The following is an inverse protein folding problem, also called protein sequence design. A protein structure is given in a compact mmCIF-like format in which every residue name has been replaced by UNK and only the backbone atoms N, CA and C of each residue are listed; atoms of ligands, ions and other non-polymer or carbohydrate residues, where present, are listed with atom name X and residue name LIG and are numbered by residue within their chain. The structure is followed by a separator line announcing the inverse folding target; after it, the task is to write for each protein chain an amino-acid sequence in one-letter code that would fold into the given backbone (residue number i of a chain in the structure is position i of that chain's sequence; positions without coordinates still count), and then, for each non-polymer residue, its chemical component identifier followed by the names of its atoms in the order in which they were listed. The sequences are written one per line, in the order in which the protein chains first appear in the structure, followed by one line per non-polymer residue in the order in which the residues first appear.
data_IF_419328612521
#
_entry.id   IF_419328612521
#
_cell.length_a   1.000
_cell.length_b   1.000
_cell.length_c   1.000
_cell.angle_alpha   90.00
_cell.angle_beta   90.00
_cell.angle_gamma   90.00
#
_symmetry.space_group_name_H-M   'P 1'
#
loop_
_entity.id
_entity.type
_entity.pdbx_description
1 polymer ?
#
# COMPACT_ATOMS: atom_id res chain seq x y z
N UNK A 1 24.37 -25.29 -1.59
CA UNK A 1 24.31 -24.67 -3.15
C UNK A 1 23.02 -24.19 -3.82
N UNK A 2 22.30 -25.18 -4.07
CA UNK A 2 20.67 -25.09 -4.94
C UNK A 2 19.98 -24.73 -4.54
N UNK A 3 19.52 -23.88 -2.85
CA UNK A 3 18.76 -23.36 -2.14
C UNK A 3 19.20 -21.91 -2.08
N UNK A 4 20.55 -21.74 -2.35
CA UNK A 4 20.82 -20.31 -2.13
C UNK A 4 20.86 -19.36 -3.01
N UNK A 5 20.49 -20.26 -4.19
CA UNK A 5 19.89 -19.53 -5.39
C UNK A 5 19.10 -18.62 -5.60
N UNK A 6 17.82 -19.09 -5.24
CA UNK A 6 16.58 -18.65 -4.85
C UNK A 6 16.60 -17.39 -3.74
N UNK A 7 17.96 -16.96 -2.97
CA UNK A 7 17.69 -15.52 -2.76
C UNK A 7 17.75 -14.29 -3.98
N UNK A 8 18.13 -14.81 -5.09
CA UNK A 8 18.46 -13.61 -5.89
C UNK A 8 16.71 -13.56 -6.49
N UNK A 9 16.49 -14.54 -6.28
CA UNK A 9 14.77 -14.63 -7.29
C UNK A 9 14.11 -14.45 -6.01
N UNK A 10 13.84 -15.70 -5.33
CA UNK A 10 12.51 -15.11 -4.45
C UNK A 10 12.84 -15.74 -3.17
N UNK A 11 13.29 -15.09 -2.01
CA UNK A 11 14.23 -15.33 -0.66
C UNK A 11 13.12 -15.81 -0.34
N UNK A 12 11.88 -15.67 -0.10
CA UNK A 12 10.91 -16.99 0.43
C UNK A 12 11.36 -18.46 0.49
N UNK A 13 11.97 -18.84 -0.78
CA UNK A 13 11.84 -19.84 -1.05
C UNK A 13 13.19 -20.41 -0.98
N UNK A 14 14.17 -19.52 -0.81
CA UNK A 14 15.97 -19.89 0.12
C UNK A 14 15.64 -20.47 1.18
N UNK A 15 15.36 -21.90 1.46
CA UNK A 15 14.88 -22.79 2.76
C UNK A 15 14.59 -24.25 2.40
N UNK A 16 15.09 -24.90 2.85
CA UNK A 16 15.48 -26.47 3.25
C UNK A 16 14.65 -26.91 4.35
N UNK A 17 13.62 -27.99 3.35
CA UNK A 17 12.56 -28.67 4.41
C UNK A 17 13.00 -30.49 4.26
N UNK A 18 13.73 -30.39 5.86
CA UNK A 18 14.60 -32.04 6.22
C UNK A 18 13.55 -32.40 7.19
N UNK A 19 12.57 -33.49 6.43
CA UNK A 19 11.51 -34.48 6.73
C UNK A 19 12.53 -35.68 7.14
N UNK A 20 12.70 -36.15 9.06
CA UNK A 20 13.29 -37.26 9.42
C UNK A 20 14.42 -37.30 9.55
N UNK A 21 15.20 -36.15 8.80
CA UNK A 21 16.65 -36.34 8.95
C UNK A 21 17.08 -35.76 10.10
N UNK A 22 18.48 -35.86 9.85
CA UNK A 22 19.72 -35.09 11.14
C UNK A 22 20.34 -33.91 9.85
N UNK A 23 20.60 -33.11 10.93
CA UNK A 23 21.29 -31.52 9.70
C UNK A 23 22.74 -31.76 10.50
N UNK A 24 23.65 -32.06 9.56
CA UNK A 24 25.09 -31.86 10.05
C UNK A 24 25.36 -30.62 10.82
N UNK A 25 26.40 -30.16 11.91
CA UNK A 25 26.86 -28.54 12.10
C UNK A 25 27.37 -27.52 10.86
N UNK A 26 28.05 -28.22 10.21
CA UNK A 26 28.87 -27.82 8.93
C UNK A 26 27.81 -27.64 8.16
N UNK A 27 26.48 -28.02 8.12
CA UNK A 27 25.65 -27.79 6.56
C UNK A 27 24.81 -26.76 7.49
N UNK A 28 24.47 -26.67 8.80
CA UNK A 28 23.59 -25.54 9.52
C UNK A 28 24.45 -24.24 9.25
N UNK A 29 25.61 -24.32 9.67
CA UNK A 29 26.38 -23.01 9.87
C UNK A 29 26.55 -22.44 8.49
N UNK A 30 26.51 -23.36 7.10
CA UNK A 30 26.42 -22.81 6.24
C UNK A 30 25.34 -22.09 5.63
N UNK A 31 23.90 -22.65 6.07
CA UNK A 31 23.18 -22.54 5.09
C UNK A 31 22.74 -20.98 6.21
N UNK A 32 23.18 -20.93 7.50
CA UNK A 32 23.21 -19.48 8.27
C UNK A 32 23.39 -18.43 7.80
N UNK A 33 25.17 -18.95 7.14
CA UNK A 33 26.05 -17.66 6.72
C UNK A 33 25.43 -17.43 5.43
N UNK A 34 24.59 -18.35 4.79
CA UNK A 34 23.84 -17.87 3.34
C UNK A 34 23.21 -17.49 3.13
N UNK A 35 22.04 -17.42 4.65
CA UNK A 35 20.89 -16.62 4.59
C UNK A 35 19.87 -17.73 4.48
N UNK A 36 20.19 -19.23 4.40
CA UNK A 36 18.97 -20.10 3.97
C UNK A 36 18.73 -20.63 4.98
N UNK A 37 16.97 -20.91 5.61
CA UNK A 37 16.45 -21.10 6.39
C UNK A 37 16.43 -22.73 6.60
N UNK A 38 16.82 -23.60 7.36
CA UNK A 38 16.36 -25.28 7.51
C UNK A 38 15.36 -25.66 8.69
N UNK A 39 14.20 -25.78 7.92
CA UNK A 39 13.42 -26.69 8.78
C UNK A 39 13.44 -28.00 8.94
N UNK A 40 13.50 -27.96 10.38
CA UNK A 40 13.31 -29.68 10.55
C UNK A 40 12.20 -29.97 11.17
N UNK A 41 11.57 -31.52 10.51
CA UNK A 41 10.61 -32.04 11.69
C UNK A 41 10.65 -33.46 11.61
N UNK A 42 9.68 -34.28 12.20
CA UNK A 42 9.70 -35.53 12.02
C UNK A 42 8.65 -35.85 11.77
N UNK A 43 7.26 -35.02 11.75
CA UNK A 43 5.80 -35.04 11.05
C UNK A 43 6.24 -33.89 9.67
N UNK A 44 5.28 -34.32 8.76
CA UNK A 44 4.95 -33.87 7.33
C UNK A 44 4.34 -32.19 7.70
N UNK A 45 3.04 -32.33 8.38
CA UNK A 45 2.28 -31.21 9.16
C UNK A 45 3.12 -30.12 9.59
N UNK A 46 4.54 -30.78 10.56
CA UNK A 46 4.97 -29.50 11.34
C UNK A 46 5.76 -28.54 10.62
N UNK A 47 6.61 -29.71 9.55
CA UNK A 47 7.49 -28.75 8.12
C UNK A 47 6.42 -27.38 6.80
N UNK A 48 5.11 -28.29 7.09
CA UNK A 48 4.38 -27.37 6.34
C UNK A 48 4.04 -25.99 7.32
N UNK A 49 3.47 -26.24 8.57
CA UNK A 49 2.94 -25.38 9.17
C UNK A 49 4.17 -24.16 9.67
N UNK A 50 5.81 -24.71 9.64
CA UNK A 50 6.98 -23.63 9.92
C UNK A 50 6.99 -23.23 8.59
N UNK A 51 7.08 -23.72 7.39
CA UNK A 51 7.38 -22.92 6.14
C UNK A 51 6.48 -21.75 5.92
N UNK A 52 5.28 -22.05 6.05
CA UNK A 52 3.92 -21.37 6.55
C UNK A 52 4.10 -19.95 7.02
N UNK A 53 4.34 -20.79 8.19
CA UNK A 53 4.39 -19.06 9.05
C UNK A 53 5.90 -18.17 8.57
N UNK A 54 6.26 -18.98 8.12
CA UNK A 54 7.91 -18.08 7.70
C UNK A 54 7.59 -17.56 6.73
N UNK A 55 6.89 -17.96 5.26
CA UNK A 55 6.33 -17.23 4.35
C UNK A 55 5.80 -16.13 5.22
N UNK A 56 4.79 -15.98 5.97
CA UNK A 56 3.43 -15.07 6.26
C UNK A 56 4.22 -14.06 6.73
N UNK A 57 5.45 -14.12 7.68
CA UNK A 57 6.53 -13.24 8.25
C UNK A 57 7.32 -12.70 7.48
N UNK A 58 7.68 -13.39 6.46
CA UNK A 58 8.26 -12.69 5.43
C UNK A 58 7.31 -11.22 4.39
N UNK A 59 6.71 -11.99 4.14
CA UNK A 59 5.27 -11.16 3.72
C UNK A 59 5.18 -10.18 4.27
N UNK A 60 4.84 -10.36 5.31
CA UNK A 60 4.45 -8.99 6.45
C UNK A 60 5.71 -7.95 6.54
N UNK A 61 6.48 -8.47 7.01
CA UNK A 61 7.78 -7.58 6.76
C UNK A 61 8.16 -6.56 5.31
N UNK A 62 8.06 -7.27 4.27
CA UNK A 62 7.78 -6.78 3.38
C UNK A 62 6.78 -5.80 3.17
N UNK A 63 5.53 -6.00 3.78
CA UNK A 63 4.49 -5.30 3.55
C UNK A 63 4.96 -3.86 4.38
N UNK A 64 5.03 -3.98 5.49
CA UNK A 64 5.14 -2.76 6.26
C UNK A 64 6.77 -2.36 5.53
N UNK A 65 7.74 -2.81 5.38
CA UNK A 65 8.72 -1.70 4.51
C UNK A 65 8.22 -0.90 3.30
N UNK A 66 7.25 -1.59 2.00
CA UNK A 66 6.53 -1.07 1.56
C UNK A 66 5.34 -0.27 1.77
N UNK A 67 4.59 -0.18 3.04
CA UNK A 67 3.80 0.77 3.23
C UNK A 67 3.36 1.67 2.92
N UNK A 68 4.89 2.55 3.27
CA UNK A 68 4.78 4.08 2.67
C UNK A 68 4.97 4.76 1.24
N UNK A 69 5.27 3.38 0.13
CA UNK A 69 5.62 3.94 -0.87
C UNK A 69 4.24 2.86 -1.80
N UNK A 70 3.50 1.83 -1.35
CA UNK A 70 2.21 2.15 -1.81
C UNK A 70 1.33 2.67 -1.24
N UNK A 71 0.91 3.58 -2.69
CA UNK A 71 -0.36 4.24 -3.05
C UNK A 71 -1.35 3.63 -3.72
N UNK A 72 -2.66 3.03 -2.76
CA UNK A 72 -3.62 2.82 -3.13
C UNK A 72 -4.76 3.79 -4.21
N UNK A 73 -4.64 3.12 -5.13
CA UNK A 73 -5.37 4.12 -6.22
C UNK A 73 -7.12 4.08 -5.66
N UNK A 74 -7.31 5.90 -5.24
CA UNK A 74 -8.72 6.33 -4.88
C UNK A 74 -8.89 7.17 -6.21
N UNK A 75 -10.68 7.42 -6.08
CA UNK A 75 -11.23 8.60 -6.85
C UNK A 75 -12.04 9.02 -5.95
N UNK A 76 -11.84 10.33 -5.62
CA UNK A 76 -13.07 10.97 -4.07
C UNK A 76 -13.89 12.25 -4.77
N UNK A 77 -14.85 12.42 -4.77
CA UNK A 77 -15.63 13.81 -4.88
C UNK A 77 -16.30 14.15 -3.64
N UNK A 78 -15.47 15.68 -3.51
CA UNK A 78 -15.83 16.09 -2.36
C UNK A 78 -17.26 16.71 -2.29
N UNK A 79 -18.08 16.98 -1.07
CA UNK A 79 -19.46 17.04 -0.64
C UNK A 79 -19.46 18.21 -0.25
N UNK A 80 -19.94 19.22 -1.37
CA UNK A 80 -20.19 20.79 -1.27
C UNK A 80 -20.33 21.03 0.22
N UNK A 81 -21.54 20.92 1.25
CA UNK A 81 -22.24 20.83 1.99
C UNK A 81 -21.06 20.61 2.92
N UNK A 82 -20.22 19.74 3.30
CA UNK A 82 -18.93 19.59 3.91
C UNK A 82 -17.44 19.66 4.00
N UNK A 83 -17.49 21.05 3.92
CA UNK A 83 -16.18 21.91 4.11
C UNK A 83 -15.94 22.42 5.14
N UNK A 84 -15.36 21.92 6.23
CA UNK A 84 -15.14 22.17 7.94
C UNK A 84 -13.44 23.40 7.60
N UNK A 85 -12.61 23.42 7.18
CA UNK A 85 -11.52 23.75 6.69
C UNK A 85 -11.11 24.04 5.36
N UNK A 86 -10.82 24.94 4.65
CA UNK A 86 -10.50 25.44 3.58
C UNK A 86 -8.23 25.77 3.35
N UNK A 87 -7.73 25.41 3.80
CA UNK A 87 -6.53 25.55 3.99
C UNK A 87 -5.91 25.17 5.34
N UNK A 88 -5.11 24.30 5.13
CA UNK A 88 -3.86 23.77 6.15
C UNK A 88 -4.07 23.68 7.26
N UNK A 89 -4.89 22.59 8.37
CA UNK A 89 -4.94 21.57 6.83
C UNK A 89 -6.31 21.55 6.49
N UNK A 90 -6.37 21.42 5.36
CA UNK A 90 -8.11 21.07 4.34
C UNK A 90 -8.51 19.81 4.79
N UNK A 91 -9.73 20.23 5.72
CA UNK A 91 -11.12 19.37 5.90
C UNK A 91 -12.06 19.17 5.16
N UNK A 92 -12.50 18.02 4.41
CA UNK A 92 -13.57 17.60 3.61
C UNK A 92 -14.19 17.18 4.12
N UNK A 93 -15.77 16.40 3.67
CA UNK A 93 -16.33 15.51 3.36
C UNK A 93 -16.01 15.11 2.18
N UNK A 94 -15.98 14.03 2.16
CA UNK A 94 -15.84 13.09 0.43
C UNK A 94 -16.46 11.88 0.45
N UNK A 95 -17.39 11.54 -0.57
CA UNK A 95 -17.77 10.45 -1.12
C UNK A 95 -16.43 9.62 -2.11
N UNK A 96 -16.34 8.45 -1.60
CA UNK A 96 -15.25 7.16 -2.58
C UNK A 96 -15.82 6.78 -3.57
N UNK A 97 -15.62 7.32 -4.67
CA UNK A 97 -16.32 7.15 -6.00
C UNK A 97 -15.84 5.67 -6.36
N UNK A 98 -14.12 5.52 -6.41
CA UNK A 98 -13.38 4.54 -6.69
C UNK A 98 -12.16 4.45 -5.67
N UNK A 99 -11.90 2.58 -5.71
CA UNK A 99 -10.46 2.29 -5.17
C UNK A 99 -10.83 2.78 -3.44
N UNK A 100 -9.53 2.55 -3.14
CA UNK A 100 -9.54 2.55 -1.52
C UNK A 100 -8.79 3.98 -1.15
N UNK A 101 -9.08 4.97 -0.08
CA UNK A 101 -8.29 5.93 0.48
C UNK A 101 -7.77 5.28 1.71
N UNK A 102 -6.39 5.25 2.17
CA UNK A 102 -5.89 5.01 2.89
C UNK A 102 -4.66 6.74 3.89
N UNK A 103 -4.85 6.45 5.40
CA UNK A 103 -4.10 7.47 5.64
C UNK A 103 -2.28 7.12 4.81
N UNK A 104 -1.48 8.64 4.84
CA UNK A 104 -0.37 9.16 4.13
C UNK A 104 -0.96 8.60 2.01
N UNK A 105 -1.83 8.94 2.11
CA UNK A 105 -2.40 9.00 0.62
C UNK A 105 -2.14 10.48 0.11
N UNK A 106 -1.61 10.71 -1.03
CA UNK A 106 -0.96 11.96 -1.54
C UNK A 106 -2.25 11.75 -2.35
N UNK A 107 -2.85 13.11 -2.68
CA UNK A 107 -3.79 13.70 -3.29
C UNK A 107 -3.60 14.48 -4.32
N UNK A 108 -4.16 14.33 -5.67
CA UNK A 108 -3.83 16.07 -6.79
C UNK A 108 -5.41 16.16 -7.20
N UNK A 109 -5.41 17.18 -8.31
CA UNK A 109 -7.02 16.89 -8.68
C UNK A 109 -5.96 17.50 -10.51
N UNK A 110 -6.47 16.43 -11.06
CA UNK A 110 -6.40 16.41 -12.77
C UNK A 110 -6.63 17.34 -13.52
N UNK A 111 -8.31 17.89 -13.06
CA UNK A 111 -8.80 18.59 -13.88
C UNK A 111 -7.85 20.47 -14.08
N UNK A 112 -7.10 20.16 -12.90
CA UNK A 112 -6.42 21.94 -12.22
C UNK A 112 -5.18 21.63 -12.44
N UNK A 113 -4.52 20.88 -14.00
CA UNK A 113 -3.60 20.69 -13.76
C UNK A 113 -2.28 20.11 -13.35
N UNK A 114 -3.08 18.87 -12.83
CA UNK A 114 -2.78 18.00 -11.78
C UNK A 114 -1.91 18.89 -10.38
N UNK A 115 -2.85 19.81 -9.90
CA UNK A 115 -2.62 20.44 -8.49
C UNK A 115 -2.33 19.89 -7.32
N UNK A 116 -1.15 19.27 -6.53
CA UNK A 116 -0.89 18.70 -5.52
C UNK A 116 -1.54 19.17 -4.83
N UNK A 117 -2.71 18.82 -3.57
CA UNK A 117 -2.94 18.98 -2.70
C UNK A 117 -2.87 18.86 -1.05
N UNK A 118 -2.41 17.99 -1.21
CA UNK A 118 -1.16 16.93 0.01
C UNK A 118 -1.51 15.87 0.32
N UNK A 119 -1.16 15.98 1.91
CA UNK A 119 -1.35 13.92 1.83
C UNK A 119 -2.82 13.76 2.83
N UNK A 120 -3.40 12.62 3.11
CA UNK A 120 -4.62 12.10 3.76
C UNK A 120 -3.77 12.05 4.90
N UNK A 121 -3.82 12.75 6.56
CA UNK A 121 -3.55 12.61 7.26
C UNK A 121 -4.28 11.83 8.68
N UNK A 122 -5.74 12.02 8.43
CA UNK A 122 -6.83 11.25 9.04
C UNK A 122 -7.67 11.33 8.49
N UNK A 123 -8.94 10.17 7.95
CA UNK A 123 -9.98 9.90 7.92
C UNK A 123 -10.77 9.36 9.13
N UNK A 124 -12.01 10.40 8.82
CA UNK A 124 -13.41 9.51 9.98
C UNK A 124 -14.72 9.30 9.51
N UNK A 125 -15.03 8.21 10.19
CA UNK A 125 -16.65 7.80 9.27
C UNK A 125 -17.02 8.33 10.86
N UNK A 126 -18.06 8.74 10.69
CA UNK A 126 -19.37 8.80 12.03
C UNK A 126 -18.52 9.25 13.35
N UNK A 127 -17.53 10.07 13.08
CA UNK A 127 -16.61 10.73 14.09
C UNK A 127 -15.41 9.81 14.81
N UNK A 128 -15.61 8.66 14.30
CA UNK A 128 -14.59 8.08 14.20
C UNK A 128 -13.55 7.41 13.78
N UNK A 129 -12.11 7.89 14.16
CA UNK A 129 -10.78 7.33 12.95
C UNK A 129 -10.93 6.13 12.52
N UNK A 130 -10.36 5.87 11.48
CA UNK A 130 -10.28 4.71 10.78
C UNK A 130 -8.99 4.75 9.71
N UNK A 131 -8.05 3.91 9.88
CA UNK A 131 -6.84 3.46 9.05
C UNK A 131 -7.49 4.01 7.41
N UNK A 132 -8.40 3.47 6.80
CA UNK A 132 -8.48 3.02 5.54
C UNK A 132 -9.93 3.54 5.34
N UNK A 133 -10.53 3.64 4.45
CA UNK A 133 -11.88 3.92 3.56
C UNK A 133 -12.26 3.89 2.37
N UNK A 134 -13.33 2.68 1.69
CA UNK A 134 -13.53 2.18 0.96
C UNK A 134 -14.36 3.15 -0.39
N UNK A 135 -14.65 2.39 -1.55
CA UNK A 135 -15.83 2.61 -2.75
C UNK A 135 -17.23 2.60 -1.62
N UNK A 136 -18.16 4.02 -1.91
CA UNK A 136 -19.52 4.04 -1.71
C UNK A 136 -19.65 4.64 0.02
N UNK A 137 -18.22 4.77 0.26
CA UNK A 137 -18.27 5.29 1.76
C UNK A 137 -18.41 6.92 1.88
N UNK A 138 -19.01 8.00 2.62
CA UNK A 138 -18.68 9.12 2.74
C UNK A 138 -17.75 8.93 4.15
N UNK A 139 -16.92 9.86 3.65
CA UNK A 139 -15.30 10.15 5.39
C UNK A 139 -15.38 11.46 5.25
N UNK A 140 -14.97 11.91 6.21
CA UNK A 140 -13.86 13.18 6.25
C UNK A 140 -12.69 12.93 6.66
N UNK A 141 -11.99 13.39 5.67
CA UNK A 141 -10.57 13.33 5.67
C UNK A 141 -10.13 14.67 5.49
N UNK A 142 -9.02 14.83 6.62
CA UNK A 142 -7.36 15.79 6.67
C UNK A 142 -6.58 15.74 5.37
N UNK A 143 -6.38 16.73 5.56
CA UNK A 143 -5.14 16.92 4.10
C UNK A 143 -4.62 17.41 4.50
N UNK A 144 -3.01 17.18 4.14
CA UNK A 144 -2.05 18.24 4.94
C UNK A 144 -0.76 18.65 3.89
N UNK A 145 -0.89 19.57 3.58
CA UNK A 145 -0.41 20.28 2.55
C UNK A 145 1.50 19.67 2.69
N UNK A 146 1.97 19.41 1.43
CA UNK A 146 2.96 18.70 0.81
C UNK A 146 4.49 20.07 1.63
N UNK A 147 5.42 19.20 2.14
CA UNK A 147 5.91 20.60 3.45
C UNK A 147 7.09 20.66 2.18
N UNK A 148 7.48 22.34 2.05
CA UNK A 148 7.84 22.96 1.12
C UNK A 148 7.16 23.35 -0.04
N UNK A 149 5.93 23.07 -0.20
CA UNK A 149 5.30 23.96 -0.85
C UNK A 149 3.92 24.69 -0.47
N UNK A 150 3.53 25.55 -1.57
CA UNK A 150 2.73 26.72 -0.93
C UNK A 150 1.35 25.90 -0.66
N UNK A 151 0.67 25.80 0.46
CA UNK A 151 -0.49 25.15 0.64
C UNK A 151 -1.68 25.63 -0.41
N UNK A 152 -2.18 24.43 -0.94
CA UNK A 152 -3.49 24.87 -2.14
C UNK A 152 -4.74 25.10 -0.99
N UNK A 153 -5.51 26.26 -1.56
CA UNK A 153 -6.73 26.38 -0.79
C UNK A 153 -8.29 26.01 -1.70
N UNK A 154 -9.38 24.77 -0.85
CA UNK A 154 -10.48 24.86 -1.34
C UNK A 154 -11.14 26.01 -1.74
N UNK A 155 -11.83 26.42 -2.62
CA UNK A 155 -12.58 27.68 -3.43
C UNK A 155 -11.58 28.63 -4.52
N UNK A 156 -10.26 28.08 -4.22
CA UNK A 156 -9.30 28.88 -4.70
C UNK A 156 -8.88 27.95 -5.73
N UNK A 157 -7.39 26.91 -5.36
CA UNK A 157 -7.10 26.25 -6.22
C UNK A 157 -8.00 24.56 -7.20
N UNK A 158 -8.73 24.70 -6.51
CA UNK A 158 -9.98 23.40 -6.49
C UNK A 158 -11.24 23.71 -5.65
N UNK A 159 -12.00 23.07 -6.58
CA UNK A 159 -13.58 23.09 -5.95
C UNK A 159 -14.24 21.96 -5.60
N UNK A 160 -15.50 22.44 -5.59
CA UNK A 160 -16.53 20.85 -5.18
C UNK A 160 -16.86 19.96 -6.25
N UNK A 161 -16.62 20.47 -7.64
CA UNK A 161 -16.96 19.98 -8.93
C UNK A 161 -15.45 19.01 -9.25
N UNK A 162 -14.04 19.79 -8.67
CA UNK A 162 -13.40 18.49 -8.99
C UNK A 162 -12.93 16.99 -8.30
N UNK A 163 -12.93 16.57 -8.80
CA UNK A 163 -12.63 15.17 -8.38
C UNK A 163 -10.90 15.44 -7.97
N UNK A 164 -10.66 14.75 -6.63
CA UNK A 164 -9.66 14.07 -5.88
C UNK A 164 -9.15 13.12 -6.52
N UNK A 165 -7.74 12.75 -6.68
CA UNK A 165 -7.19 11.15 -6.86
C UNK A 165 -6.20 10.84 -6.21
N UNK A 166 -5.80 9.91 -6.20
CA UNK A 166 -4.52 9.59 -5.55
C UNK A 166 -3.16 9.72 -6.61
N UNK A 167 -2.14 9.88 -5.99
CA UNK A 167 -1.21 10.66 -7.00
C UNK A 167 -0.24 9.04 -6.81
N UNK A 168 -0.63 8.47 -8.19
CA UNK A 168 0.47 6.97 -8.32
C UNK A 168 1.98 7.04 -8.88
N UNK A 169 2.57 6.56 -8.93
CA UNK A 169 3.72 6.40 -9.01
C UNK A 169 4.34 4.90 -9.54
N UNK A 170 5.21 4.71 -10.59
CA UNK A 170 6.02 3.46 -11.02
C UNK A 170 6.08 2.74 -9.54
N UNK A 171 6.87 3.09 -8.74
CA UNK A 171 7.03 2.42 -7.80
C UNK A 171 6.03 2.37 -6.82
N UNK A 172 5.02 2.87 -6.64
CA UNK A 172 3.66 3.06 -5.59
C UNK A 172 3.18 1.85 -6.04
N UNK A 173 3.16 1.58 -8.04
CA UNK A 173 2.54 0.77 -8.44
C UNK A 173 2.95 -0.65 -8.24
N UNK A 174 4.06 -0.73 -8.50
CA UNK A 174 4.91 -2.13 -8.90
C UNK A 174 4.98 -2.20 -6.93
N UNK A 175 5.15 -1.78 -5.68
CA UNK A 175 4.72 -2.48 -4.49
C UNK A 175 3.24 -2.46 -4.23
N UNK A 176 2.18 -2.31 -5.05
CA UNK A 176 0.97 -2.48 -4.90
C UNK A 176 0.36 -3.95 -5.47
N UNK A 177 1.77 -4.06 -6.34
CA UNK A 177 1.57 -5.30 -7.19
C UNK A 177 1.85 -6.67 -6.38
N UNK A 178 3.31 -6.39 -6.03
CA UNK A 178 4.35 -6.93 -5.66
C UNK A 178 3.84 -7.77 -3.47
N UNK A 179 3.18 -7.03 -3.20
CA UNK A 179 2.77 -6.60 -2.02
C UNK A 179 1.25 -6.53 -1.34
N UNK A 180 0.55 -5.77 -2.08
CA UNK A 180 -0.15 -5.62 -1.68
C UNK A 180 -1.60 -6.12 -2.55
N UNK A 181 -1.23 -7.04 -3.62
CA UNK A 181 -2.37 -7.29 -4.37
C UNK A 181 -3.42 -8.45 -4.33
N UNK A 182 -3.62 -8.61 -3.16
CA UNK A 182 -4.58 -9.28 -2.02
C UNK A 182 -5.23 -8.42 -1.63
N UNK A 183 -5.03 -7.40 -1.16
CA UNK A 183 -5.72 -5.73 -0.99
C UNK A 183 -6.72 -4.92 -1.54
N UNK A 184 -6.06 -5.16 -3.15
CA UNK A 184 -6.76 -4.67 -4.19
C UNK A 184 -7.68 -5.49 -4.94
N UNK A 185 -9.04 -5.39 -5.34
CA UNK A 185 -10.32 -5.61 -5.51
C UNK A 185 -9.55 -5.85 -7.05
N UNK A 186 -10.64 -6.55 -8.47
CA UNK A 186 -10.65 -6.63 -9.58
C UNK A 186 -10.77 -4.71 -10.15
N UNK A 187 -11.90 -4.28 -9.28
CA UNK A 187 -12.52 -3.07 -9.59
C UNK A 187 -11.11 -1.92 -9.58
N UNK A 188 -10.67 -1.83 -7.63
CA UNK A 188 -9.57 -1.22 -7.81
C UNK A 188 -8.36 -1.55 -8.64
N UNK A 189 -8.00 -2.53 -9.01
CA UNK A 189 -7.11 -2.36 -10.48
C UNK A 189 -7.80 -1.82 -11.69
N UNK A 190 -9.11 -1.93 -12.24
CA UNK A 190 -9.02 -1.30 -12.88
C UNK A 190 -8.75 -0.01 -12.70
N UNK A 191 -9.23 0.74 -11.89
CA UNK A 191 -9.12 2.13 -11.33
C UNK A 191 -7.52 2.63 -11.28
N UNK A 192 -6.53 1.39 -10.91
CA UNK A 192 -5.24 1.69 -10.99
C UNK A 192 -4.51 2.01 -12.42
N UNK A 193 -5.58 1.14 -13.48
CA UNK A 193 -5.33 1.42 -15.09
C UNK A 193 -5.26 2.40 -15.60
N UNK A 194 -6.34 3.14 -15.13
CA UNK A 194 -7.02 4.28 -15.37
C UNK A 194 -6.14 5.45 -15.34
N UNK A 195 -5.96 5.49 -13.73
CA UNK A 195 -4.97 6.24 -13.29
C UNK A 195 -3.13 6.32 -14.27
N UNK A 196 -3.06 5.04 -13.92
CA UNK A 196 -1.83 4.75 -14.41
C UNK A 196 -2.01 5.88 -16.40
N UNK A 197 -2.70 5.74 -16.89
CA UNK A 197 -2.97 5.85 -18.44
C UNK A 197 -2.96 7.53 -17.90
N UNK A 198 -3.85 7.73 -17.01
CA UNK A 198 -3.87 9.50 -16.73
C UNK A 198 -2.70 10.11 -16.42
N UNK A 199 -1.92 9.36 -16.02
CA UNK A 199 -0.64 10.34 -15.15
C UNK A 199 0.39 9.66 -16.49
N UNK A 200 0.39 8.81 -17.51
CA UNK A 200 0.93 8.72 -18.63
C UNK A 200 1.89 8.16 -17.91
N UNK A 201 2.21 7.65 -16.90
CA UNK A 201 3.11 6.17 -16.03
C UNK A 201 3.32 4.96 -17.13
N UNK A 202 4.66 5.01 -18.24
CA UNK A 202 5.13 4.25 -19.11
C UNK A 202 5.18 2.87 -17.92
#
# INVERSE_FOLDING_TARGET
MKASIMLEHESQYATILAFDVKIERDAQELADSLGVKIFQADIIYHLFDKFMAYREELKQKKREEFKHIAVFPCKLRILPQFVFNSRDPIVVGVMIEGGIVKEGTPLCVPSKDFVDIGVVTSIEVNHKNVESARKGMEVCVKIEPIPGESPKMFGRHFDEKDFLVSKISRQSIDACKDYFREDLTKPDWQLMVELKKLFQIL
#
